data_IF_396650375153
#
_entry.id   IF_396650375153
#
_cell.length_a   1.000
_cell.length_b   1.000
_cell.length_c   1.000
_cell.angle_alpha   90.00
_cell.angle_beta   90.00
_cell.angle_gamma   90.00
#
_symmetry.space_group_name_H-M   'P 1'
#
loop_
_entity.id
_entity.type
_entity.pdbx_description
1 polymer ?
#
# COMPACT_ATOMS: atom_id res chain seq x y z
N UNK A 1 -2.79 -43.50 26.13
CA UNK A 1 -1.67 -42.77 25.11
C UNK A 1 -1.90 -43.69 23.72
N UNK A 2 -2.78 -44.85 23.40
CA UNK A 2 -2.46 -45.51 22.01
C UNK A 2 -3.79 -44.71 21.38
N UNK A 3 -4.74 -44.02 21.63
CA UNK A 3 -5.57 -43.30 20.67
C UNK A 3 -5.30 -41.99 20.86
N UNK A 4 -4.65 -40.99 21.44
CA UNK A 4 -3.58 -39.90 20.92
C UNK A 4 -2.62 -40.01 19.86
N UNK A 5 -1.73 -41.01 19.62
CA UNK A 5 -1.06 -41.76 19.06
C UNK A 5 -2.07 -41.45 17.00
N UNK A 6 -3.69 -42.64 17.35
CA UNK A 6 -3.96 -42.46 16.36
C UNK A 6 -4.70 -41.60 15.90
N UNK A 7 -5.47 -40.59 16.63
CA UNK A 7 -5.44 -39.09 16.36
C UNK A 7 -4.39 -38.50 15.43
N UNK A 8 -3.14 -38.48 16.51
CA UNK A 8 -2.37 -37.60 15.30
C UNK A 8 -2.08 -38.47 14.33
N UNK A 9 -2.00 -39.20 13.86
CA UNK A 9 -1.17 -39.88 12.30
C UNK A 9 -2.71 -39.43 11.63
N UNK A 10 -3.95 -39.43 11.96
CA UNK A 10 -5.38 -39.38 11.31
C UNK A 10 -5.36 -38.36 10.78
N UNK A 11 -4.87 -36.52 11.66
CA UNK A 11 -5.18 -35.55 11.03
C UNK A 11 -4.23 -35.08 10.90
N UNK A 12 -2.97 -35.22 11.25
CA UNK A 12 -2.04 -35.05 10.71
C UNK A 12 -1.39 -34.75 9.42
N UNK A 13 -1.40 -35.65 8.77
CA UNK A 13 -2.10 -35.50 7.03
C UNK A 13 -3.06 -34.41 6.31
N UNK A 14 -3.79 -34.58 6.99
CA UNK A 14 -5.26 -33.13 6.52
C UNK A 14 -4.73 -32.01 7.30
N UNK A 15 -4.04 -31.74 8.30
CA UNK A 15 -3.45 -30.41 8.86
C UNK A 15 -2.33 -29.98 8.05
N UNK A 16 -1.33 -30.92 7.69
CA UNK A 16 -0.53 -30.70 6.84
C UNK A 16 -1.19 -30.30 4.99
N UNK A 17 -1.59 -31.36 4.71
CA UNK A 17 -2.54 -30.59 3.54
C UNK A 17 -3.29 -29.45 3.56
N UNK A 18 -4.09 -29.45 4.42
CA UNK A 18 -4.48 -27.43 4.67
C UNK A 18 -3.58 -26.65 4.88
N UNK A 19 -2.22 -26.89 5.56
CA UNK A 19 -1.15 -25.59 5.37
C UNK A 19 -0.93 -25.71 4.21
N UNK A 20 -0.57 -26.80 3.18
CA UNK A 20 0.27 -26.50 2.13
C UNK A 20 -0.61 -26.04 1.53
N UNK A 21 -1.88 -26.42 1.44
CA UNK A 21 -3.46 -25.38 0.39
C UNK A 21 -3.21 -23.91 0.55
N UNK A 22 -3.28 -23.65 1.99
CA UNK A 22 -3.37 -22.17 2.40
C UNK A 22 -2.00 -21.67 1.86
N UNK A 23 -0.95 -21.80 1.36
CA UNK A 23 0.48 -21.75 0.52
C UNK A 23 -0.17 -21.27 -0.58
N UNK A 24 -0.78 -22.18 -1.25
CA UNK A 24 -1.13 -21.88 -2.82
C UNK A 24 -1.90 -21.03 -2.52
N UNK A 25 -1.45 -20.05 -3.78
CA UNK A 25 -2.38 -18.63 -4.14
C UNK A 25 -3.34 -18.89 -5.18
N UNK A 26 -4.67 -19.13 -4.59
CA UNK A 26 -5.94 -19.32 -4.94
C UNK A 26 -6.24 -18.18 -5.49
N UNK A 27 -6.90 -17.90 -6.78
CA UNK A 27 -6.67 -16.51 -7.82
C UNK A 27 -8.29 -15.81 -7.47
N UNK A 28 -8.54 -16.04 -6.11
CA UNK A 28 -9.92 -15.42 -5.67
C UNK A 28 -10.42 -14.52 -4.41
N UNK A 29 -9.36 -15.05 -3.24
CA UNK A 29 -9.26 -14.48 -2.05
C UNK A 29 -7.91 -14.33 -0.90
N UNK A 30 -7.44 -13.49 -1.00
CA UNK A 30 -6.11 -13.83 -0.02
C UNK A 30 -6.66 -14.22 1.74
N UNK A 31 -5.77 -15.25 2.10
CA UNK A 31 -6.04 -15.88 2.57
C UNK A 31 -5.97 -15.19 4.12
N UNK A 32 -7.01 -14.82 5.49
CA UNK A 32 -6.78 -14.23 6.25
C UNK A 32 -5.33 -13.83 7.25
N UNK A 33 -4.95 -14.95 7.05
CA UNK A 33 -3.72 -14.62 8.35
C UNK A 33 -2.67 -13.85 7.19
N UNK A 34 -2.38 -13.77 5.82
CA UNK A 34 -1.58 -13.40 5.28
C UNK A 34 -1.97 -11.61 5.80
N UNK A 35 -3.17 -11.38 5.51
CA UNK A 35 -3.80 -9.97 6.00
C UNK A 35 -3.01 -9.27 7.00
N UNK A 36 -3.37 -10.69 8.02
CA UNK A 36 -2.96 -10.19 9.50
C UNK A 36 -1.45 -10.00 9.55
N UNK A 37 -0.56 -10.97 8.70
CA UNK A 37 0.95 -11.06 8.68
C UNK A 37 1.39 -9.39 8.19
N UNK A 38 0.75 -8.82 7.23
CA UNK A 38 1.31 -7.95 6.52
C UNK A 38 0.46 -6.66 7.27
N UNK A 39 -0.45 -6.61 7.91
CA UNK A 39 -0.54 -5.24 8.93
C UNK A 39 0.70 -5.50 9.85
N UNK A 40 0.95 -6.69 10.49
CA UNK A 40 1.97 -6.49 11.64
C UNK A 40 3.41 -6.67 11.28
N UNK A 41 3.40 -6.94 10.13
CA UNK A 41 5.08 -6.32 9.45
C UNK A 41 4.74 -4.64 9.37
N UNK A 42 3.94 -4.35 8.66
CA UNK A 42 3.47 -2.84 8.13
C UNK A 42 4.06 -1.94 9.69
N UNK A 43 3.27 -2.52 10.86
CA UNK A 43 3.52 -1.91 12.36
C UNK A 43 5.06 -1.82 12.82
N UNK A 44 5.47 -2.98 12.19
CA UNK A 44 7.16 -3.24 12.83
C UNK A 44 8.10 -2.59 11.64
N UNK A 45 7.91 -2.21 10.26
CA UNK A 45 8.56 -1.24 9.69
C UNK A 45 8.25 0.03 9.84
N UNK A 46 7.02 0.41 10.26
CA UNK A 46 7.07 1.93 11.20
C UNK A 46 7.87 2.03 12.43
N UNK A 47 8.04 1.10 13.18
CA UNK A 47 9.25 1.63 14.25
C UNK A 47 10.29 1.64 13.73
N UNK A 48 10.88 0.64 13.00
CA UNK A 48 12.40 0.74 12.17
C UNK A 48 12.44 1.74 11.67
N UNK A 49 11.57 2.69 10.65
CA UNK A 49 11.24 3.52 9.79
C UNK A 49 11.83 4.92 10.27
N UNK A 50 13.21 5.25 10.83
CA UNK A 50 13.99 6.68 11.15
C UNK A 50 12.94 7.71 10.69
N UNK A 51 12.31 8.39 11.16
CA UNK A 51 12.07 9.98 10.62
C UNK A 51 13.01 10.57 10.78
N UNK A 52 13.86 11.11 9.45
CA UNK A 52 14.90 11.75 9.00
C UNK A 52 13.69 13.19 9.59
N UNK A 53 14.29 14.04 10.70
CA UNK A 53 13.63 15.54 10.44
C UNK A 53 14.34 16.02 8.26
N UNK A 54 12.91 16.54 7.83
CA UNK A 54 13.43 16.73 6.76
C UNK A 54 14.21 17.87 6.75
N UNK A 55 15.17 18.30 6.23
CA UNK A 55 16.44 19.81 6.10
C UNK A 55 15.24 19.95 4.62
N UNK A 56 14.94 21.21 4.42
CA UNK A 56 14.15 22.17 3.98
C UNK A 56 15.35 21.74 2.56
N UNK A 57 15.15 21.17 1.54
CA UNK A 57 15.50 21.13 -0.14
C UNK A 57 14.74 21.50 -1.08
N UNK A 58 15.00 23.26 -1.67
CA UNK A 58 13.82 23.49 -2.85
C UNK A 58 14.18 22.46 -4.04
N UNK A 59 15.11 21.98 -4.36
CA UNK A 59 15.14 20.87 -5.47
C UNK A 59 14.60 19.24 -5.08
N UNK A 60 14.11 19.23 -3.96
CA UNK A 60 13.81 18.12 -3.72
C UNK A 60 12.16 18.38 -3.97
N UNK A 61 12.16 19.15 -2.98
CA UNK A 61 10.19 19.61 -3.50
C UNK A 61 10.18 19.78 -4.59
N UNK A 62 10.85 20.55 -5.44
CA UNK A 62 10.41 20.43 -7.01
C UNK A 62 10.17 18.92 -7.70
N UNK A 63 11.23 18.77 -7.67
CA UNK A 63 11.42 17.07 -8.04
C UNK A 63 10.13 16.00 -7.94
N UNK A 64 9.51 15.99 -6.35
CA UNK A 64 8.18 15.43 -6.08
C UNK A 64 6.92 16.23 -6.30
N UNK A 65 7.14 17.54 -7.12
CA UNK A 65 5.94 18.36 -7.61
C UNK A 65 5.82 17.52 -8.77
N UNK A 66 6.65 17.57 -9.58
CA UNK A 66 7.14 17.30 -11.37
C UNK A 66 6.68 15.84 -10.88
N UNK A 67 6.97 14.82 -10.01
CA UNK A 67 6.76 13.24 -10.25
C UNK A 67 5.57 13.61 -9.87
N UNK A 68 4.65 14.35 -9.24
CA UNK A 68 3.35 14.51 -8.70
C UNK A 68 2.54 14.40 -10.02
N UNK A 69 2.67 15.64 -10.61
CA UNK A 69 2.28 15.80 -12.09
C UNK A 69 2.41 14.82 -12.87
N UNK A 70 3.24 14.26 -13.03
CA UNK A 70 3.47 13.06 -14.26
C UNK A 70 2.34 11.77 -13.87
N UNK A 71 2.29 11.52 -12.32
CA UNK A 71 1.44 10.16 -12.11
C UNK A 71 -0.38 10.96 -12.38
N UNK A 72 -0.22 11.92 -11.67
CA UNK A 72 -1.72 12.35 -11.63
C UNK A 72 -2.45 12.42 -13.29
N UNK A 73 -1.37 13.13 -13.75
CA UNK A 73 -1.99 12.79 -15.44
C UNK A 73 -1.91 11.84 -16.26
N UNK A 74 -1.42 10.66 -15.61
CA UNK A 74 -0.86 9.29 -15.72
C UNK A 74 -2.74 8.34 -15.45
N UNK A 75 -2.62 8.92 -14.28
CA UNK A 75 -4.20 8.11 -13.42
C UNK A 75 -5.36 9.03 -14.37
N UNK A 76 -5.25 9.91 -14.46
CA UNK A 76 -6.51 10.89 -15.69
C UNK A 76 -6.47 10.35 -16.56
N UNK A 77 -5.08 9.55 -17.57
CA UNK A 77 -5.74 9.13 -18.72
C UNK A 77 -5.95 7.60 -18.90
N UNK A 78 -5.68 6.63 -17.78
CA UNK A 78 -6.05 5.71 -17.69
C UNK A 78 -7.54 5.59 -17.01
N UNK A 79 -8.15 6.67 -16.45
CA UNK A 79 -9.69 6.79 -16.42
C UNK A 79 -10.00 7.35 -17.30
N UNK A 80 -9.65 7.86 -18.05
CA UNK A 80 -10.47 8.32 -19.18
C UNK A 80 -10.71 7.32 -20.40
N UNK A 81 -9.46 6.72 -20.80
CA UNK A 81 -9.53 6.04 -21.61
C UNK A 81 -10.05 4.11 -21.37
N UNK A 82 -11.48 3.64 -21.94
CA UNK A 82 -11.55 2.14 -21.36
C UNK A 82 -11.01 1.47 -22.08
N UNK A 83 -10.31 1.35 -22.72
CA UNK A 83 -9.69 0.38 -24.58
C UNK A 83 -8.51 -0.13 -23.74
N UNK A 84 -7.83 0.71 -22.78
CA UNK A 84 -6.66 -0.17 -22.22
C UNK A 84 -6.53 -1.55 -21.49
N UNK A 85 -5.71 -2.28 -22.06
CA UNK A 85 -5.82 -3.96 -21.49
C UNK A 85 -5.13 -3.82 -20.26
N UNK A 86 -5.47 -4.46 -19.39
CA UNK A 86 -5.63 -4.60 -17.63
C UNK A 86 -5.56 -3.14 -16.99
N UNK A 87 -6.66 -2.34 -17.24
CA UNK A 87 -7.01 -1.10 -17.03
C UNK A 87 -7.52 -0.85 -15.66
N UNK A 88 -8.02 -1.98 -14.64
CA UNK A 88 -7.88 -2.42 -13.35
C UNK A 88 -6.74 -1.76 -12.44
N UNK A 89 -5.93 -3.09 -13.04
CA UNK A 89 -4.78 -3.53 -12.33
C UNK A 89 -3.61 -2.05 -12.21
N UNK A 90 -3.59 -1.15 -13.81
CA UNK A 90 -3.26 0.14 -14.03
C UNK A 90 -3.42 1.07 -13.13
N UNK A 91 -5.10 1.28 -13.04
CA UNK A 91 -5.11 2.04 -12.53
C UNK A 91 -4.81 2.08 -10.72
N UNK A 92 -4.85 0.97 -10.17
CA UNK A 92 -4.80 0.11 -8.93
C UNK A 92 -3.12 0.63 -8.78
N UNK A 93 -2.12 -0.20 -9.56
CA UNK A 93 -0.87 0.23 -9.58
C UNK A 93 -0.41 1.87 -9.49
N UNK A 94 -1.18 2.42 -10.36
CA UNK A 94 -0.94 4.22 -10.46
C UNK A 94 -1.06 5.11 -9.20
N UNK A 95 -2.20 4.36 -8.93
CA UNK A 95 -2.96 4.95 -7.74
C UNK A 95 -2.06 4.90 -6.34
N UNK A 96 -1.65 3.94 -6.33
CA UNK A 96 -0.86 3.47 -5.28
C UNK A 96 1.09 4.50 -5.49
N UNK A 97 1.03 4.13 -6.26
CA UNK A 97 2.43 5.09 -6.75
C UNK A 97 2.22 6.75 -6.16
N UNK A 98 0.80 7.29 -6.69
CA UNK A 98 0.50 8.40 -6.64
C UNK A 98 0.86 8.79 -4.75
N UNK A 99 -0.07 7.92 -3.98
CA UNK A 99 -0.39 7.79 -2.54
C UNK A 99 1.19 8.03 -2.35
N UNK A 100 1.97 7.08 -2.52
CA UNK A 100 3.48 7.42 -2.07
C UNK A 100 3.99 8.11 -2.70
N UNK A 101 3.93 9.28 -3.51
CA UNK A 101 4.52 10.29 -4.02
C UNK A 101 3.88 11.59 -2.84
N UNK A 102 2.40 11.23 -2.89
CA UNK A 102 1.53 12.34 -1.78
C UNK A 102 1.82 12.08 -0.28
N UNK A 103 2.50 11.41 0.19
CA UNK A 103 2.99 10.80 1.52
C UNK A 103 4.46 11.61 1.52
N UNK A 104 5.23 11.52 0.45
CA UNK A 104 6.45 11.85 0.45
C UNK A 104 6.86 13.41 -0.07
N UNK A 105 5.42 14.18 -0.74
CA UNK A 105 5.26 16.12 -0.20
C UNK A 105 4.51 16.14 0.57
N UNK A 106 3.80 15.69 1.46
CA UNK A 106 3.58 15.82 2.81
C UNK A 106 4.46 15.43 3.79
N UNK A 107 5.56 14.98 4.08
CA UNK A 107 7.19 14.90 4.55
C UNK A 107 7.39 15.91 4.41
N UNK A 108 7.90 16.43 3.11
CA UNK A 108 8.58 17.24 2.95
C UNK A 108 7.75 18.64 3.05
N UNK A 109 6.52 18.71 3.48
CA UNK A 109 5.42 20.21 3.69
C UNK A 109 5.65 19.82 5.25
N UNK A 110 6.42 19.03 6.02
CA UNK A 110 6.13 18.87 7.47
C UNK A 110 4.49 18.54 8.02
N UNK A 111 3.89 17.83 6.57
CA UNK A 111 2.53 17.58 7.31
C UNK A 111 2.29 16.00 8.16
N UNK A 112 2.02 15.62 8.99
CA UNK A 112 1.87 14.47 9.57
C UNK A 112 0.81 13.38 8.69
N UNK A 113 1.48 12.53 8.25
CA UNK A 113 0.81 11.67 7.42
C UNK A 113 0.46 10.59 8.53
N UNK A 114 -1.25 10.65 8.37
CA UNK A 114 -1.15 8.56 9.37
C UNK A 114 -1.02 7.82 8.57
N UNK A 115 -0.38 6.49 8.96
CA UNK A 115 -0.30 5.77 8.37
C UNK A 115 -1.64 4.38 8.57
N UNK A 116 -2.19 5.22 7.41
CA UNK A 116 -3.99 4.24 7.12
C UNK A 116 -3.44 3.16 5.81
N UNK A 117 -4.17 2.56 5.84
CA UNK A 117 -4.38 1.60 4.40
C UNK A 117 -4.21 2.41 3.46
N UNK A 118 -2.94 2.33 2.36
CA UNK A 118 -2.68 2.46 1.07
C UNK A 118 -4.08 2.91 0.33
N UNK A 119 -4.57 3.49 -0.83
CA UNK A 119 -5.40 3.49 -1.27
C UNK A 119 -6.73 3.61 -0.81
N UNK A 120 -6.82 4.84 0.21
CA UNK A 120 -8.00 5.64 0.83
C UNK A 120 -8.19 6.56 0.24
N UNK A 121 -9.52 6.48 -0.18
CA UNK A 121 -9.60 7.84 -1.42
C UNK A 121 -9.87 9.25 -0.48
N UNK A 122 -10.67 9.09 0.36
CA UNK A 122 -10.60 10.09 1.60
C UNK A 122 -9.34 10.52 2.06
N UNK A 123 -8.27 9.90 2.56
CA UNK A 123 -6.87 10.06 3.28
C UNK A 123 -6.47 10.52 1.94
N UNK A 124 -6.31 10.37 0.89
CA UNK A 124 -5.61 10.93 -0.40
C UNK A 124 -6.42 12.64 -0.10
N UNK A 125 -7.69 12.65 -0.82
CA UNK A 125 -8.10 13.72 -0.74
C UNK A 125 -8.04 14.51 0.23
N UNK A 126 -7.87 14.05 1.83
CA UNK A 126 -7.03 14.94 2.72
C UNK A 126 -6.03 15.64 2.88
N UNK A 127 -5.08 15.21 2.24
CA UNK A 127 -3.13 14.99 1.97
C UNK A 127 -3.19 15.98 0.51
N UNK A 128 -4.43 15.64 -0.25
CA UNK A 128 -4.34 16.90 -1.75
C UNK A 128 -4.78 18.31 -0.71
N UNK A 129 -5.68 18.65 -0.46
CA UNK A 129 -6.02 19.46 0.10
C UNK A 129 -4.81 20.11 1.32
N UNK A 130 -4.22 19.79 1.79
CA UNK A 130 -3.37 20.25 3.01
C UNK A 130 -2.56 20.73 1.90
N UNK A 131 -1.77 19.88 1.43
CA UNK A 131 -0.65 20.64 0.42
C UNK A 131 -1.03 21.14 -0.10
N UNK A 132 -2.32 21.69 -1.05
CA UNK A 132 -2.55 22.99 -1.77
C UNK A 132 -2.67 24.06 -0.77
N UNK A 133 -3.15 23.92 0.31
CA UNK A 133 -3.64 24.81 0.84
C UNK A 133 -2.07 25.38 1.43
N UNK A 134 -0.81 25.02 1.72
CA UNK A 134 0.41 25.40 1.66
C UNK A 134 1.17 25.72 0.42
N UNK A 135 0.19 25.97 -0.16
CA UNK A 135 0.82 26.21 -2.16
C UNK A 135 1.51 25.46 -2.72
N UNK A 136 1.52 24.07 -2.51
CA UNK A 136 1.84 22.82 -3.36
C UNK A 136 1.20 22.51 -4.18
N UNK A 137 1.54 22.81 -5.89
CA UNK A 137 1.25 22.46 -7.06
C UNK A 137 1.58 21.15 -8.27
N UNK A 138 1.01 20.54 -8.39
CA UNK A 138 1.12 19.64 -9.78
C UNK A 138 0.59 19.23 -10.64
#
# INVERSE_FOLDING_TARGET
MGWLLLLVVLFAPALVFSALWAVFPSADEPPRWRVALAIRLERLAGRLRRHKEPVYDPFATLRVQERLGVVADHVRALELDPRTFARAERIIASQLAYDQLLAEACHLAGVEVEQRVKGDPAERFREEVELASRGWTW
#
